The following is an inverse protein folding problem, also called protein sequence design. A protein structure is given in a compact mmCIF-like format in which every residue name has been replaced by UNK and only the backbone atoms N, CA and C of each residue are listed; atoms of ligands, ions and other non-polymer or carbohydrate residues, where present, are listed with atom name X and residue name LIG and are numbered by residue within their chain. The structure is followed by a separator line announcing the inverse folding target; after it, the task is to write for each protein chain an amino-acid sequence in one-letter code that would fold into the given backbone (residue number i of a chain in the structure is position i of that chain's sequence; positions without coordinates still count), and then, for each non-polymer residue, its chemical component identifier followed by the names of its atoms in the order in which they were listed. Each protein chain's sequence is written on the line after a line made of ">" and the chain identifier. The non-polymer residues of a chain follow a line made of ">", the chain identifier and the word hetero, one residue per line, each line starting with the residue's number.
data_IF_172506150254
#
_entry.id   IF_172506150254
#
_cell.length_a   1.000
_cell.length_b   1.000
_cell.length_c   1.000
_cell.angle_alpha   90.00
_cell.angle_beta   90.00
_cell.angle_gamma   90.00
#
_symmetry.space_group_name_H-M   'P 1'
#
loop_
_entity.id
_entity.type
_entity.pdbx_description
1 polymer ?
#
# COMPACT_ATOMS: atom_id res chain seq x y z
N UNK A 1 -12.66 11.12 1.89
CA UNK A 1 -11.31 10.65 2.81
C UNK A 1 -10.76 9.46 2.65
N UNK A 2 -11.06 7.92 2.94
CA UNK A 2 -10.56 6.93 3.27
C UNK A 2 -11.28 6.42 1.95
N UNK A 3 -12.23 6.12 1.47
CA UNK A 3 -13.51 5.81 -0.06
C UNK A 3 -12.90 6.84 -1.26
N UNK A 4 -12.12 7.98 -0.66
CA UNK A 4 -11.62 8.72 -1.73
C UNK A 4 -10.54 8.18 -2.20
N UNK A 5 -9.50 7.97 -1.78
CA UNK A 5 -8.53 7.20 -1.72
C UNK A 5 -8.72 5.75 -2.19
N UNK A 6 -9.56 5.42 -1.53
CA UNK A 6 -9.95 3.76 -2.36
C UNK A 6 -10.34 3.82 -3.45
N UNK A 7 -11.45 4.46 -3.93
CA UNK A 7 -11.66 5.36 -5.43
C UNK A 7 -10.62 5.74 -5.96
N UNK A 8 -9.42 6.29 -5.68
CA UNK A 8 -8.06 6.96 -6.31
C UNK A 8 -7.19 5.86 -6.97
N UNK A 9 -7.11 5.09 -5.77
CA UNK A 9 -6.01 4.12 -5.76
C UNK A 9 -5.54 2.93 -5.31
N UNK A 10 -7.07 2.23 -5.32
CA UNK A 10 -7.40 1.13 -4.63
C UNK A 10 -7.44 0.96 -3.01
N UNK A 11 -8.03 -0.48 -3.13
CA UNK A 11 -8.93 -0.37 -1.23
C UNK A 11 -7.37 -1.70 -0.90
N UNK A 12 -7.01 -1.67 -1.81
CA UNK A 12 -5.12 -2.66 -1.13
C UNK A 12 -4.25 -1.59 -0.89
N UNK A 13 -4.31 0.07 -1.38
CA UNK A 13 -3.70 0.74 -0.85
C UNK A 13 -3.63 0.73 0.72
N UNK A 14 -3.96 0.44 1.62
CA UNK A 14 -4.61 0.71 2.84
C UNK A 14 -3.53 -0.20 3.64
N UNK A 15 -3.49 -1.87 2.38
CA UNK A 15 -2.76 -2.94 3.26
C UNK A 15 -1.24 -2.73 2.74
N UNK A 16 -0.86 -2.19 1.45
CA UNK A 16 0.42 -2.46 1.07
C UNK A 16 1.32 -0.94 1.23
N UNK A 17 0.46 0.11 1.91
CA UNK A 17 1.44 1.26 2.26
C UNK A 17 1.84 1.06 3.58
N UNK A 18 2.91 1.37 4.01
CA UNK A 18 3.78 1.17 5.32
C UNK A 18 2.93 1.86 6.22
N UNK A 19 2.75 1.81 7.87
CA UNK A 19 2.08 3.02 8.41
C UNK A 19 2.98 4.11 8.64
N UNK A 20 4.10 4.08 8.45
CA UNK A 20 5.02 5.47 8.77
C UNK A 20 5.04 6.47 7.66
N UNK A 21 4.24 6.00 6.23
CA UNK A 21 4.26 6.95 5.29
C UNK A 21 2.80 7.50 5.21
N UNK A 22 1.78 6.60 6.19
CA UNK A 22 0.11 6.50 6.02
C UNK A 22 -0.60 6.53 7.09
N UNK A 23 -0.25 6.73 8.44
CA UNK A 23 -0.50 6.86 9.36
C UNK A 23 -1.99 6.98 9.56
N UNK A 24 -2.70 5.98 9.86
CA UNK A 24 -4.31 6.55 10.23
C UNK A 24 -5.16 7.89 10.79
N UNK A 25 -3.79 8.47 11.45
CA UNK A 25 -3.61 9.83 12.41
C UNK A 25 -3.54 10.70 11.32
N UNK A 26 -2.88 10.95 10.10
CA UNK A 26 -2.43 11.44 9.04
C UNK A 26 -3.60 12.02 8.50
N UNK A 27 -4.74 11.13 7.86
CA UNK A 27 -5.92 11.47 7.02
C UNK A 27 -6.99 11.40 8.05
N UNK A 28 -6.55 11.57 9.23
CA UNK A 28 -7.81 11.76 9.93
C UNK A 28 -7.46 13.62 10.84
N UNK A 29 -6.80 14.01 10.89
CA UNK A 29 -6.56 14.77 11.57
C UNK A 29 -5.47 15.90 11.63
N UNK A 30 -4.72 15.62 10.18
CA UNK A 30 -3.54 16.51 9.43
C UNK A 30 -3.90 16.96 8.69
N UNK A 31 -4.19 16.34 7.36
CA UNK A 31 -4.65 16.79 6.12
C UNK A 31 -6.00 17.33 5.77
N UNK A 32 -6.44 18.72 4.86
CA UNK A 32 -7.19 19.30 5.17
C UNK A 32 -7.97 18.40 3.52
N UNK A 33 -9.00 18.48 3.23
CA UNK A 33 -9.64 17.88 2.18
C UNK A 33 -8.88 17.82 0.62
N UNK A 34 -7.88 18.60 0.27
CA UNK A 34 -7.54 19.76 -0.77
C UNK A 34 -5.79 18.36 -0.91
N UNK A 35 -5.24 18.69 0.67
CA UNK A 35 -4.35 17.69 0.89
C UNK A 35 -4.50 16.33 0.56
N UNK A 36 -5.58 15.61 0.43
CA UNK A 36 -5.53 14.21 0.39
C UNK A 36 -5.46 14.03 -1.15
N UNK A 37 -6.41 15.11 -2.17
CA UNK A 37 -5.65 14.74 -3.73
C UNK A 37 -4.07 15.07 -3.98
N UNK A 38 -3.58 15.72 -3.17
CA UNK A 38 -2.24 16.07 -3.73
C UNK A 38 -1.48 15.16 -3.02
N UNK A 39 -1.43 14.17 -1.92
CA UNK A 39 -1.00 13.39 -1.56
C UNK A 39 -1.81 12.14 -2.71
N UNK A 40 -1.97 11.68 -2.72
CA UNK A 40 -2.86 10.63 -4.03
C UNK A 40 -1.97 10.83 -5.23
N UNK A 41 -1.59 12.25 -5.55
CA UNK A 41 -1.01 12.49 -6.91
C UNK A 41 0.30 12.27 -7.15
N UNK A 42 0.77 12.52 -5.31
CA UNK A 42 2.37 12.26 -5.08
C UNK A 42 2.40 10.78 -5.40
N UNK A 43 1.44 10.01 -4.52
CA UNK A 43 1.77 8.72 -4.49
C UNK A 43 1.80 7.64 -5.85
N UNK A 44 0.72 8.36 -6.57
CA UNK A 44 0.73 7.65 -7.99
C UNK A 44 2.28 8.12 -8.80
N UNK A 45 2.87 9.12 -8.61
CA UNK A 45 3.80 9.93 -9.07
C UNK A 45 5.16 9.31 -8.69
N UNK A 46 5.16 8.62 -7.44
CA UNK A 46 6.43 8.32 -6.65
C UNK A 46 6.78 7.09 -6.34
N UNK A 47 5.30 6.31 -6.55
CA UNK A 47 4.97 4.95 -6.34
C UNK A 47 3.83 4.02 -6.87
N UNK A 48 4.36 4.33 -8.63
CA UNK A 48 3.55 3.52 -9.68
C UNK A 48 3.44 2.11 -8.90
N UNK A 49 4.57 1.40 -8.54
CA UNK A 49 4.40 0.21 -8.11
C UNK A 49 3.65 -0.10 -7.10
N UNK A 50 3.43 0.66 -5.95
CA UNK A 50 2.27 0.23 -4.84
C UNK A 50 0.92 0.57 -6.02
N UNK A 51 0.66 1.54 -6.64
CA UNK A 51 -0.82 1.43 -6.66
C UNK A 51 -0.77 0.21 -7.97
N UNK A 52 -0.77 -0.23 -8.67
CA UNK A 52 -0.22 -1.10 -9.66
C UNK A 52 -1.21 -2.29 -8.67
N UNK A 53 0.35 -2.95 -7.59
CA UNK A 53 0.12 -3.58 -6.63
C UNK A 53 -1.45 -3.56 -5.87
N UNK A 54 -1.74 -2.68 -5.67
CA UNK A 54 -3.12 -2.04 -4.78
C UNK A 54 -4.78 -2.49 -5.90
N UNK A 55 -4.13 -2.27 -7.52
CA UNK A 55 -5.15 -2.56 -7.86
C UNK A 55 -5.42 -4.45 -8.30
N UNK A 56 -3.90 -4.73 -8.52
CA UNK A 56 -3.52 -6.08 -8.34
C UNK A 56 -4.63 -7.26 -7.21
N UNK A 57 -3.96 -6.62 -6.28
CA UNK A 57 -5.03 -6.95 -5.01
C UNK A 57 -6.48 -6.53 -4.37
N UNK A 58 -7.11 -5.86 -4.71
CA UNK A 58 -8.45 -5.16 -5.23
C UNK A 58 -9.15 -6.42 -6.28
N UNK A 59 -8.02 -6.29 -7.57
CA UNK A 59 -8.54 -7.63 -8.45
C UNK A 59 -8.77 -9.26 -8.20
N UNK A 60 -8.04 -9.21 -7.43
CA UNK A 60 -7.51 -10.27 -6.88
C UNK A 60 -8.15 -10.82 -5.57
N UNK A 61 -8.94 -10.00 -5.00
CA UNK A 61 -10.08 -10.00 -3.53
C UNK A 61 -11.59 -9.92 -4.27
N UNK A 62 -11.66 -9.33 -5.12
CA UNK A 62 -13.08 -9.28 -5.50
C UNK A 62 -14.02 -8.19 -4.81
N UNK A 63 -15.33 -8.00 -5.31
CA UNK A 63 -16.11 -7.35 -4.97
C UNK A 63 -16.75 -7.68 -3.18
N UNK A 64 -16.52 -8.69 -3.06
CA UNK A 64 -16.93 -9.94 -2.33
C UNK A 64 -15.99 -9.88 -0.93
N UNK A 65 -14.47 -9.99 -1.45
CA UNK A 65 -13.42 -9.98 -0.98
C UNK A 65 -13.48 -8.29 -0.46
N UNK A 66 -13.23 -7.67 -0.79
CA UNK A 66 -13.01 -6.14 -0.65
C UNK A 66 -14.08 -5.97 0.44
N UNK A 67 -15.48 -6.28 0.32
CA UNK A 67 -16.73 -5.77 1.69
C UNK A 67 -16.27 -7.08 2.70
N UNK A 68 -15.21 -7.64 2.98
CA UNK A 68 -15.15 -8.78 3.84
C UNK A 68 -15.60 -10.30 3.95
N UNK A 69 -15.82 -10.38 3.47
CA UNK A 69 -16.53 -12.06 2.67
C UNK A 69 -15.46 -12.92 2.46
N UNK A 70 -15.24 -13.85 2.82
CA UNK A 70 -14.23 -14.91 2.94
C UNK A 70 -13.33 -15.29 1.42
N UNK A 71 -12.48 -15.05 1.81
CA UNK A 71 -11.23 -15.33 0.59
C UNK A 71 -10.66 -16.82 0.59
N UNK A 72 -11.18 -17.75 1.44
CA UNK A 72 -10.98 -19.12 1.38
C UNK A 72 -11.33 -19.76 0.31
N UNK A 73 -10.37 -20.46 -0.69
CA UNK A 73 -10.49 -21.00 -1.51
C UNK A 73 -9.79 -20.10 -2.50
N UNK A 74 -9.80 -18.54 -2.42
CA UNK A 74 -8.38 -18.38 -3.69
C UNK A 74 -7.47 -18.79 -3.75
N UNK A 75 -6.70 -18.89 -5.01
CA UNK A 75 -5.45 -18.91 -4.94
C UNK A 75 -4.55 -17.82 -4.36
N UNK A 76 -2.97 -18.09 -3.98
CA UNK A 76 -2.27 -17.61 -3.11
C UNK A 76 -1.90 -15.75 -4.47
N UNK A 77 -2.26 -15.24 -3.79
CA UNK A 77 -1.57 -14.20 -4.77
C UNK A 77 -0.35 -13.89 -4.87
N UNK A 78 0.61 -13.72 -5.54
CA UNK A 78 2.10 -13.60 -5.39
C UNK A 78 2.64 -12.14 -6.43
N UNK A 79 2.35 -11.38 -5.90
CA UNK A 79 2.83 -9.88 -6.73
C UNK A 79 4.77 -10.14 -6.68
N UNK A 80 5.07 -10.14 -7.91
CA UNK A 80 6.85 -9.63 -8.19
C UNK A 80 7.04 -8.69 -8.25
N UNK A 81 7.72 -7.78 -7.41
CA UNK A 81 8.48 -6.87 -7.68
C UNK A 81 9.88 -6.62 -8.65
N UNK A 82 9.52 -6.06 -9.79
CA UNK A 82 10.67 -6.06 -11.02
C UNK A 82 11.89 -4.89 -10.26
N UNK A 83 12.20 -4.92 -9.27
CA UNK A 83 13.13 -4.08 -8.49
C UNK A 83 14.44 -4.58 -8.51
N UNK A 84 15.87 -4.39 -8.81
CA UNK A 84 17.08 -5.03 -8.55
C UNK A 84 17.10 -5.32 -7.39
N UNK A 85 16.76 -6.59 -6.90
CA UNK A 85 17.23 -6.73 -5.11
C UNK A 85 18.57 -6.96 -5.20
N UNK A 86 19.33 -6.05 -5.24
CA UNK A 86 20.66 -5.90 -4.62
C UNK A 86 20.28 -5.54 -2.96
N UNK A 87 20.02 -6.72 -1.89
CA UNK A 87 20.01 -5.87 -0.59
C UNK A 87 21.67 -5.88 -0.22
N UNK A 88 21.96 -4.84 -0.28
CA UNK A 88 23.26 -4.15 0.61
C UNK A 88 23.32 -5.04 2.00
N UNK A 89 23.12 -5.64 2.25
CA UNK A 89 23.53 -6.65 4.07
C UNK A 89 24.88 -5.68 4.12
N UNK A 90 24.54 -4.61 4.88
CA UNK A 90 26.02 -4.30 5.38
C UNK A 90 25.79 -5.64 7.26
N UNK A 91 26.69 -6.02 7.41
CA UNK A 91 26.80 -6.97 8.32
C UNK A 91 27.37 -5.86 9.44
N UNK A 92 26.69 -5.60 10.43
CA UNK A 92 27.16 -4.92 11.60
C UNK A 92 27.69 -5.84 12.26
N UNK A 93 29.61 -5.99 12.78
CA UNK A 93 30.49 -6.70 13.87
C UNK A 93 29.58 -6.08 15.21
N UNK A 94 29.27 -7.32 16.11
CA UNK A 94 28.35 -7.29 17.59
C UNK A 94 30.36 -7.12 18.19
N UNK A 95 30.12 -5.55 18.42
CA UNK A 95 31.41 -5.57 19.66
C UNK A 95 30.96 -6.05 21.19
N UNK A 96 31.62 -7.25 21.63
CA UNK A 96 31.34 -7.81 22.85
C UNK A 96 32.25 -6.91 23.82
N UNK A 97 31.09 -6.24 24.75
CA UNK A 97 31.37 -6.09 25.41
C UNK A 97 31.91 -6.89 27.34
#
# INVERSE_FOLDING_TARGET
>A
RWYEVAQGLGWGIFTLMPYEYFANSWIKQTIRAWGVHLWMELVKKERPDVCAASKVLDDWLGPEGISGGPISGKQTLSIELDIPLDPVVEEVEDSED
#
